data_IF_783409039830
#
_entry.id   IF_783409039830
#
_cell.length_a   1.000
_cell.length_b   1.000
_cell.length_c   1.000
_cell.angle_alpha   90.00
_cell.angle_beta   90.00
_cell.angle_gamma   90.00
#
_symmetry.space_group_name_H-M   'P 1'
#
loop_
_entity.id
_entity.type
_entity.pdbx_description
1 polymer ?
#
# COMPACT_ATOMS: atom_id res chain seq x y z
N UNK A 1 25.47 21.77 -16.54
CA UNK A 1 26.74 20.60 -15.92
C UNK A 1 26.04 20.56 -15.24
N UNK A 2 25.90 19.23 -14.58
CA UNK A 2 24.76 18.46 -13.39
C UNK A 2 25.57 16.94 -13.61
N UNK A 3 26.30 16.38 -13.01
CA UNK A 3 27.10 15.46 -12.50
C UNK A 3 25.50 13.85 -11.95
N UNK A 4 25.68 13.35 -13.24
CA UNK A 4 24.99 12.10 -13.12
C UNK A 4 25.82 11.12 -12.32
N UNK A 5 25.68 10.98 -11.09
CA UNK A 5 26.70 9.93 -10.38
C UNK A 5 25.61 8.87 -10.71
N UNK A 6 26.98 8.00 -10.81
CA UNK A 6 27.04 6.70 -11.37
C UNK A 6 26.12 5.65 -10.96
N UNK A 7 25.42 5.07 -11.09
CA UNK A 7 24.86 4.01 -10.48
C UNK A 7 25.20 2.36 -10.69
N UNK A 8 25.42 1.86 -9.59
CA UNK A 8 26.14 0.52 -9.73
C UNK A 8 25.31 -0.41 -10.53
N UNK A 9 25.90 -0.98 -10.85
CA UNK A 9 24.88 -2.37 -11.82
C UNK A 9 25.10 -3.47 -11.11
N UNK A 10 23.87 -3.42 -10.54
CA UNK A 10 23.36 -4.61 -9.14
C UNK A 10 22.03 -4.61 -9.11
N UNK A 11 21.41 -5.33 -9.64
CA UNK A 11 19.39 -5.66 -9.94
C UNK A 11 18.86 -4.80 -10.33
N UNK A 12 18.95 -4.49 -11.17
CA UNK A 12 17.69 -3.67 -11.87
C UNK A 12 16.14 -3.94 -11.64
N UNK A 13 15.53 -3.99 -10.07
CA UNK A 13 14.21 -4.28 -10.25
C UNK A 13 13.81 -3.01 -10.09
N UNK A 14 12.93 -2.49 -11.13
CA UNK A 14 12.46 -1.19 -11.61
C UNK A 14 10.89 -1.24 -10.68
N UNK A 15 11.45 -1.78 -9.07
CA UNK A 15 9.96 -1.92 -7.96
C UNK A 15 9.04 -0.41 -7.82
N UNK A 16 8.44 0.03 -8.51
CA UNK A 16 7.69 1.41 -8.40
C UNK A 16 6.96 1.44 -7.05
N UNK A 17 6.66 2.81 -6.52
CA UNK A 17 5.76 2.46 -5.36
C UNK A 17 4.78 2.36 -5.65
N UNK A 18 3.91 1.52 -5.34
CA UNK A 18 2.70 1.30 -5.22
C UNK A 18 1.70 2.63 -5.18
N UNK A 19 1.17 3.39 -6.17
CA UNK A 19 0.36 4.26 -6.09
C UNK A 19 -0.93 4.70 -5.53
N UNK A 20 -1.46 3.36 -4.96
CA UNK A 20 -2.61 3.37 -5.00
C UNK A 20 -2.30 3.37 -3.00
N UNK A 21 -1.38 3.14 -2.12
CA UNK A 21 -1.08 2.86 -0.93
C UNK A 21 0.20 4.29 -0.98
N UNK A 22 0.35 4.52 -1.69
CA UNK A 22 1.38 5.72 -1.99
C UNK A 22 3.13 4.90 -1.04
N UNK A 23 2.63 3.22 -0.92
CA UNK A 23 4.30 2.82 -0.61
C UNK A 23 4.07 2.54 0.83
N UNK A 24 2.99 2.60 1.28
CA UNK A 24 2.74 2.20 2.60
C UNK A 24 2.22 0.69 2.89
N UNK A 25 1.43 0.04 2.13
CA UNK A 25 1.32 -1.28 1.88
C UNK A 25 0.09 -1.33 2.70
N UNK A 26 -0.50 -0.25 3.27
CA UNK A 26 -1.86 -0.18 3.50
C UNK A 26 -2.94 0.70 2.93
N UNK A 27 -4.33 0.49 2.93
CA UNK A 27 -4.95 0.91 2.01
C UNK A 27 -6.59 1.16 3.33
N UNK A 28 -7.42 2.16 3.19
CA UNK A 28 -8.39 1.95 3.61
C UNK A 28 -9.53 1.19 3.60
N UNK A 29 -10.02 0.24 4.71
CA UNK A 29 -10.51 -1.12 4.35
C UNK A 29 -12.10 -0.63 3.47
N UNK A 30 -12.48 -1.12 2.43
CA UNK A 30 -13.44 -0.44 1.55
C UNK A 30 -14.64 -1.27 2.24
N UNK A 31 -14.46 -1.90 2.91
CA UNK A 31 -15.83 -2.66 3.52
C UNK A 31 -16.27 -1.70 4.65
N UNK A 32 -15.73 -0.57 5.06
CA UNK A 32 -16.08 0.42 6.18
C UNK A 32 -15.99 1.40 5.99
N UNK A 33 -15.50 1.50 4.71
CA UNK A 33 -15.14 2.65 4.34
C UNK A 33 -13.70 3.66 5.65
N UNK A 34 -13.36 3.31 6.29
CA UNK A 34 -12.53 3.63 7.68
C UNK A 34 -13.28 3.70 9.17
N UNK A 35 -14.76 3.37 8.78
CA UNK A 35 -15.59 3.61 10.15
C UNK A 35 -15.33 2.89 10.77
N UNK A 36 -14.58 1.73 10.63
CA UNK A 36 -14.43 0.62 11.69
C UNK A 36 -15.64 -0.18 12.18
N UNK A 37 -17.16 0.06 11.22
CA UNK A 37 -17.96 -0.29 11.84
C UNK A 37 -18.94 -0.77 10.77
N UNK A 38 -19.00 -2.02 10.16
CA UNK A 38 -20.19 -2.16 9.15
C UNK A 38 -21.28 -3.33 9.90
N UNK A 39 -22.61 -2.10 8.72
CA UNK A 39 -24.13 -2.62 9.92
C UNK A 39 -24.32 -2.91 10.94
N UNK A 40 -23.55 -1.56 11.54
CA UNK A 40 -24.09 -1.44 13.44
C UNK A 40 -22.73 -2.08 13.95
N UNK A 41 -21.98 -3.38 13.59
CA UNK A 41 -20.94 -4.17 14.21
C UNK A 41 -19.68 -3.82 14.09
N UNK A 42 -18.64 -4.32 14.67
CA UNK A 42 -17.48 -4.33 14.16
C UNK A 42 -16.88 -4.82 13.07
N UNK A 43 -16.60 -4.12 12.02
CA UNK A 43 -15.88 -4.64 10.67
C UNK A 43 -15.35 -5.69 10.82
N UNK A 44 -15.89 -7.12 10.04
CA UNK A 44 -14.75 -7.79 10.16
C UNK A 44 -13.94 -7.87 8.99
N UNK A 45 -13.68 -6.87 8.31
CA UNK A 45 -13.20 -7.17 7.26
C UNK A 45 -11.64 -6.82 7.91
N UNK A 46 -11.81 -5.44 8.25
CA UNK A 46 -10.67 -5.19 8.84
C UNK A 46 -10.61 -4.94 10.87
N UNK A 47 -11.22 -5.62 11.31
CA UNK A 47 -11.08 -6.25 12.33
C UNK A 47 -11.09 -4.89 13.40
N UNK A 48 -12.01 -4.23 12.95
CA UNK A 48 -11.96 -2.42 13.76
C UNK A 48 -10.72 -1.85 13.99
N UNK A 49 -9.75 -2.17 12.76
CA UNK A 49 -9.06 -1.32 12.42
C UNK A 49 -8.93 -0.06 11.13
N UNK A 50 -10.19 -0.36 10.40
CA UNK A 50 -10.36 0.81 9.54
C UNK A 50 -9.90 0.71 8.38
N UNK A 51 -8.36 0.61 8.27
CA UNK A 51 -7.14 -0.14 7.25
C UNK A 51 -7.26 -1.63 7.01
N UNK A 52 -6.66 -1.89 5.99
CA UNK A 52 -6.69 -3.15 5.80
C UNK A 52 -5.10 -3.43 4.82
N UNK A 53 -4.16 -4.62 4.48
CA UNK A 53 -3.32 -4.48 3.20
C UNK A 53 -4.03 -4.05 2.21
N UNK A 54 -2.92 -3.62 1.55
CA UNK A 54 -3.29 -2.47 0.20
C UNK A 54 -3.56 -3.52 -1.06
N UNK A 55 -4.58 -4.14 -1.68
CA UNK A 55 -5.34 -5.14 -2.18
C UNK A 55 -4.33 -5.13 -3.72
N UNK A 56 -3.75 -3.64 -4.30
CA UNK A 56 -3.15 -3.73 -5.39
C UNK A 56 -1.69 -4.40 -5.12
N UNK A 57 -0.77 -4.15 -3.96
CA UNK A 57 0.42 -4.29 -3.88
C UNK A 57 0.47 -5.74 -2.73
N UNK A 58 -0.64 -6.23 -2.60
CA UNK A 58 -0.43 -7.16 -2.04
C UNK A 58 -0.11 -6.90 0.17
N UNK A 59 0.09 -5.79 0.20
CA UNK A 59 0.76 -4.91 1.30
C UNK A 59 2.44 -4.64 1.41
N UNK A 60 2.93 -4.88 -0.37
CA UNK A 60 4.51 -4.63 -0.06
C UNK A 60 4.97 -3.28 -0.16
N UNK A 61 3.64 -2.38 -0.85
CA UNK A 61 4.30 -1.39 -0.63
C UNK A 61 4.93 -0.89 -2.06
N UNK A 62 5.02 -2.04 -2.95
CA UNK A 62 5.32 -1.88 -4.42
C UNK A 62 4.77 -2.75 -5.35
N UNK A 63 4.86 -2.51 -7.02
CA UNK A 63 4.14 -2.88 -7.80
C UNK A 63 5.62 -3.18 -8.69
N UNK A 64 5.99 -4.02 -9.29
CA UNK A 64 7.14 -4.54 -10.06
C UNK A 64 6.31 -4.75 -11.11
#
# INVERSE_FOLDING_TARGET
>A
MGAMKGIPLGRFRMASKCYICKGTGLDICPRCNGNKKFNGETCPECNGRGIVKCYACGGRGIID
#
